data_IF_791423992631
#
_entry.id   IF_791423992631
#
_cell.length_a   1.000
_cell.length_b   1.000
_cell.length_c   1.000
_cell.angle_alpha   90.00
_cell.angle_beta   90.00
_cell.angle_gamma   90.00
#
_symmetry.space_group_name_H-M   'P 1'
#
loop_
_entity.id
_entity.type
_entity.pdbx_description
1 polymer ?
#
# COMPACT_ATOMS: atom_id res chain seq x y z
N UNK A 1 -59.23 -28.43 -16.00
CA UNK A 1 -57.67 -28.22 -15.25
C UNK A 1 -57.19 -27.06 -14.97
N UNK A 2 -56.16 -26.71 -13.77
CA UNK A 2 -55.89 -25.50 -13.39
C UNK A 2 -54.66 -24.94 -14.49
N UNK A 3 -54.66 -24.02 -15.32
CA UNK A 3 -53.16 -23.24 -15.88
C UNK A 3 -53.64 -21.38 -14.99
N UNK A 4 -53.34 -21.23 -14.37
CA UNK A 4 -53.73 -19.65 -13.50
C UNK A 4 -52.56 -19.73 -12.76
N UNK A 5 -51.48 -17.88 -12.93
CA UNK A 5 -50.78 -18.17 -11.84
C UNK A 5 -49.38 -18.62 -11.73
N UNK A 6 -48.68 -18.27 -12.46
CA UNK A 6 -46.55 -18.48 -12.02
C UNK A 6 -46.14 -17.35 -12.56
N UNK A 7 -46.37 -16.52 -13.57
CA UNK A 7 -45.49 -16.10 -14.32
C UNK A 7 -45.50 -14.31 -14.52
N UNK A 8 -46.26 -13.91 -13.14
CA UNK A 8 -45.92 -12.20 -13.35
C UNK A 8 -45.41 -12.13 -11.75
N UNK A 9 -45.30 -13.26 -11.03
CA UNK A 9 -44.41 -12.74 -9.45
C UNK A 9 -42.73 -12.96 -9.93
N UNK A 10 -42.33 -13.40 -10.89
CA UNK A 10 -40.84 -13.77 -10.50
C UNK A 10 -40.01 -12.16 -11.07
N UNK A 11 -41.10 -11.29 -12.02
CA UNK A 11 -40.60 -9.94 -12.85
C UNK A 11 -40.63 -8.84 -11.40
N UNK A 12 -41.59 -9.02 -10.95
CA UNK A 12 -41.66 -7.55 -9.90
C UNK A 12 -40.89 -8.33 -8.60
N UNK A 13 -40.57 -9.49 -7.83
CA UNK A 13 -39.68 -9.52 -7.22
C UNK A 13 -38.08 -8.88 -7.33
N UNK A 14 -37.66 -9.19 -8.80
CA UNK A 14 -36.43 -8.70 -8.96
C UNK A 14 -36.40 -7.28 -9.57
N UNK A 15 -37.69 -6.69 -9.49
CA UNK A 15 -37.15 -4.69 -9.73
C UNK A 15 -37.44 -4.19 -8.20
N UNK A 16 -38.40 -5.10 -7.28
CA UNK A 16 -38.28 -4.71 -5.88
C UNK A 16 -36.59 -4.81 -5.03
N UNK A 17 -35.82 -5.86 -5.26
CA UNK A 17 -34.72 -5.90 -4.46
C UNK A 17 -33.46 -5.05 -5.36
N UNK A 18 -33.74 -4.45 -6.67
CA UNK A 18 -32.59 -3.51 -7.29
C UNK A 18 -33.44 -2.10 -6.34
N UNK A 19 -34.02 -1.71 -6.25
CA UNK A 19 -34.75 -0.52 -5.25
C UNK A 19 -34.47 0.06 -4.02
N UNK A 20 -34.16 -1.18 -3.68
CA UNK A 20 -33.47 -1.28 -2.01
C UNK A 20 -32.29 -1.08 -1.72
N UNK A 21 -31.47 -1.56 -2.98
CA UNK A 21 -30.13 -1.95 -2.98
C UNK A 21 -29.78 -0.08 -3.05
N UNK A 22 -30.21 0.60 -3.94
CA UNK A 22 -29.39 1.58 -4.42
C UNK A 22 -29.92 3.05 -3.19
N UNK A 23 -30.84 2.51 -2.25
CA UNK A 23 -31.08 3.91 -0.94
C UNK A 23 -30.26 3.40 0.22
N UNK A 24 -29.34 3.15 0.10
CA UNK A 24 -28.29 2.78 1.12
C UNK A 24 -26.94 3.73 0.63
N UNK A 25 -27.59 5.10 0.03
CA UNK A 25 -26.09 6.12 0.44
C UNK A 25 -26.45 6.63 1.86
N UNK A 26 -25.67 5.93 2.78
CA UNK A 26 -25.17 6.06 3.88
C UNK A 26 -24.85 8.04 4.08
N UNK A 27 -25.36 8.45 4.20
CA UNK A 27 -24.71 10.11 3.89
C UNK A 27 -23.24 10.29 4.24
N UNK A 28 -22.58 10.82 3.14
CA UNK A 28 -21.23 10.86 3.59
C UNK A 28 -20.88 11.52 5.29
N UNK A 29 -20.63 10.73 5.54
CA UNK A 29 -20.41 11.04 6.97
C UNK A 29 -19.20 11.96 6.96
N UNK A 30 -18.98 13.32 7.54
CA UNK A 30 -17.77 14.02 7.40
C UNK A 30 -17.38 14.40 8.89
N UNK A 31 -16.11 13.89 8.71
CA UNK A 31 -15.19 14.03 9.83
C UNK A 31 -14.45 15.32 10.02
N UNK A 32 -14.19 15.36 11.24
CA UNK A 32 -13.46 16.63 11.34
C UNK A 32 -12.33 16.22 11.83
N UNK A 33 -10.81 16.76 11.63
CA UNK A 33 -9.46 16.53 12.09
C UNK A 33 -8.58 17.52 12.33
N UNK A 34 -8.69 18.58 13.97
CA UNK A 34 -7.72 19.57 14.09
C UNK A 34 -6.11 18.90 12.60
N UNK A 35 -5.64 20.39 12.71
CA UNK A 35 -4.15 20.39 11.90
C UNK A 35 -3.80 19.25 13.04
N UNK A 36 -3.62 19.96 14.30
CA UNK A 36 -2.71 19.44 15.34
C UNK A 36 -2.85 17.76 15.60
N UNK A 37 -4.06 17.14 15.51
CA UNK A 37 -4.31 15.69 15.65
C UNK A 37 -3.62 15.32 13.93
N UNK A 38 -3.96 15.81 12.56
CA UNK A 38 -3.80 15.51 11.38
C UNK A 38 -1.87 15.09 11.22
N UNK A 39 -1.52 16.30 12.41
CA UNK A 39 0.22 16.29 12.12
C UNK A 39 0.96 15.16 13.38
N UNK A 40 -0.17 14.71 14.46
CA UNK A 40 -0.02 14.20 15.42
C UNK A 40 0.10 12.58 14.94
N UNK A 41 -0.70 12.13 13.91
CA UNK A 41 -0.95 11.22 13.22
C UNK A 41 0.01 11.03 12.14
N UNK A 42 0.00 11.52 11.26
CA UNK A 42 1.26 11.32 10.19
C UNK A 42 2.45 11.12 10.70
N UNK A 43 2.87 12.11 12.10
CA UNK A 43 4.20 11.57 12.66
C UNK A 43 4.08 10.46 13.49
N UNK A 44 3.40 10.21 13.94
CA UNK A 44 2.76 9.00 14.39
C UNK A 44 3.09 7.74 13.53
N UNK A 45 2.63 7.67 12.47
CA UNK A 45 2.93 6.64 10.94
C UNK A 45 4.20 7.09 10.77
N UNK A 46 4.82 7.57 10.40
CA UNK A 46 6.50 8.19 10.20
C UNK A 46 7.47 6.95 11.63
N UNK A 47 6.99 7.80 12.83
CA UNK A 47 7.54 7.10 13.89
C UNK A 47 7.18 5.70 14.01
N UNK A 48 6.32 4.80 13.34
CA UNK A 48 5.41 3.81 14.12
C UNK A 48 6.24 2.91 12.81
N UNK A 49 6.49 3.25 11.60
CA UNK A 49 6.90 2.94 10.78
C UNK A 49 8.57 2.64 11.10
N UNK A 50 9.55 3.51 11.44
CA UNK A 50 10.39 3.86 11.93
C UNK A 50 11.04 2.51 13.30
N UNK A 51 10.12 2.25 14.46
CA UNK A 51 9.86 1.40 15.35
C UNK A 51 9.84 -0.13 14.83
N UNK A 52 8.89 0.17 13.70
CA UNK A 52 8.83 -1.20 12.90
C UNK A 52 9.87 -1.80 12.86
N UNK A 53 10.58 -1.07 11.83
CA UNK A 53 11.80 -1.31 10.83
C UNK A 53 13.26 -1.71 12.00
N UNK A 54 13.49 -0.55 12.63
CA UNK A 54 14.64 -0.43 13.79
C UNK A 54 14.23 -1.51 14.83
N UNK A 55 13.04 -1.97 14.99
CA UNK A 55 13.11 -3.57 15.91
C UNK A 55 13.21 -4.85 15.44
N UNK A 56 12.39 -4.80 13.58
CA UNK A 56 12.80 -6.38 12.71
C UNK A 56 14.57 -6.53 12.54
N UNK A 57 14.78 -5.22 12.32
CA UNK A 57 16.20 -5.49 11.44
C UNK A 57 16.92 -6.49 12.08
N UNK A 58 17.37 -5.89 13.64
CA UNK A 58 18.02 -7.09 13.84
C UNK A 58 18.02 -8.35 14.24
N UNK A 59 16.76 -9.01 13.67
CA UNK A 59 16.11 -9.98 14.38
C UNK A 59 15.75 -10.85 12.56
N UNK A 60 15.84 -10.28 11.55
CA UNK A 60 15.99 -10.42 10.78
C UNK A 60 16.72 -12.06 9.78
N UNK A 61 16.13 -12.88 9.70
CA UNK A 61 16.27 -14.36 9.26
C UNK A 61 16.34 -15.18 10.71
N UNK A 62 16.91 -14.44 12.13
CA UNK A 62 17.15 -14.90 12.66
C UNK A 62 16.19 -16.19 13.68
N UNK A 63 14.98 -15.87 13.53
CA UNK A 63 14.31 -16.87 14.40
C UNK A 63 12.93 -18.00 13.01
N UNK A 64 13.77 -18.31 12.44
CA UNK A 64 12.72 -18.69 11.02
C UNK A 64 11.80 -19.65 12.14
N UNK A 65 10.54 -19.49 12.25
CA UNK A 65 9.36 -20.77 12.55
C UNK A 65 9.58 -20.82 14.11
N UNK A 66 10.08 -19.44 14.75
CA UNK A 66 10.44 -19.29 16.16
C UNK A 66 9.48 -18.37 16.87
N UNK A 67 9.33 -18.33 17.86
CA UNK A 67 8.65 -17.36 19.09
C UNK A 67 9.55 -16.63 19.48
N UNK A 68 9.76 -15.16 19.52
CA UNK A 68 11.05 -14.40 20.11
C UNK A 68 9.80 -14.64 21.84
N UNK A 69 10.58 -15.95 22.82
CA UNK A 69 10.21 -15.11 24.16
C UNK A 69 11.09 -14.46 24.87
N UNK A 70 10.34 -14.12 25.91
CA UNK A 70 11.22 -13.28 26.74
C UNK A 70 10.76 -11.43 26.87
N UNK A 71 11.42 -10.73 27.61
CA UNK A 71 11.23 -9.23 27.31
C UNK A 71 11.50 -9.06 25.73
N UNK A 72 11.02 -8.27 25.19
CA UNK A 72 11.40 -7.61 23.76
C UNK A 72 12.09 -5.96 24.37
N UNK A 73 13.34 -6.16 23.71
CA UNK A 73 14.08 -4.69 23.94
C UNK A 73 14.09 -4.45 22.44
N UNK A 74 14.36 -2.77 22.16
CA UNK A 74 14.44 -2.40 21.09
C UNK A 74 16.37 -2.02 21.30
N UNK A 75 16.54 -2.90 20.05
CA UNK A 75 18.04 -2.60 19.54
C UNK A 75 18.80 -1.25 19.45
N UNK A 76 19.55 -0.71 20.07
CA UNK A 76 20.50 0.61 19.10
C UNK A 76 20.65 0.54 18.31
N UNK A 77 21.49 -0.95 17.47
CA UNK A 77 22.27 -1.84 16.17
C UNK A 77 21.00 -1.26 15.30
N UNK A 78 19.34 -1.64 15.69
CA UNK A 78 18.36 -1.41 14.70
C UNK A 78 18.45 -0.23 14.37
N UNK A 79 18.26 1.25 15.65
CA UNK A 79 18.06 2.37 15.20
C UNK A 79 19.69 3.21 14.26
N UNK A 80 20.69 2.68 14.62
CA UNK A 80 21.72 2.86 13.57
C UNK A 80 21.67 2.55 12.13
N UNK A 81 20.86 1.63 12.06
CA UNK A 81 20.86 0.88 10.90
C UNK A 81 19.47 1.62 9.83
N UNK A 82 18.64 1.93 10.55
CA UNK A 82 17.01 2.54 10.10
C UNK A 82 17.27 3.48 8.50
N UNK A 83 18.28 4.46 8.29
CA UNK A 83 18.46 4.82 7.26
C UNK A 83 19.09 4.34 6.00
N UNK A 84 19.26 2.76 6.06
CA UNK A 84 19.86 2.02 5.37
C UNK A 84 18.93 0.26 5.16
N UNK A 85 17.45 0.81 5.53
CA UNK A 85 16.92 -0.09 5.38
C UNK A 85 15.90 0.25 3.88
N UNK A 86 15.44 -0.88 3.41
CA UNK A 86 14.55 -0.84 1.64
C UNK A 86 13.20 -0.28 2.52
N UNK A 87 12.40 -0.78 3.18
CA UNK A 87 11.03 0.06 4.29
C UNK A 87 11.51 1.32 4.18
N UNK A 88 12.64 2.33 4.14
CA UNK A 88 12.45 3.33 4.68
C UNK A 88 12.61 4.11 3.22
N UNK A 89 14.21 3.70 3.01
CA UNK A 89 14.43 5.10 1.33
C UNK A 89 13.77 4.56 0.40
N UNK A 90 13.03 3.18 -0.25
CA UNK A 90 12.06 3.21 -0.85
C UNK A 90 10.88 3.84 -1.03
N UNK A 91 10.20 4.18 0.30
CA UNK A 91 9.32 4.99 0.80
C UNK A 91 9.71 6.35 0.64
N UNK A 92 10.94 6.92 0.91
CA UNK A 92 11.05 8.11 0.56
C UNK A 92 11.48 8.80 -0.53
N UNK A 93 11.64 7.81 -1.76
CA UNK A 93 11.90 7.80 -2.95
C UNK A 93 11.31 8.06 -3.40
N UNK A 94 9.90 7.51 -3.52
CA UNK A 94 8.42 7.66 -4.09
C UNK A 94 7.60 9.11 -3.68
N UNK A 95 8.09 9.20 -2.17
CA UNK A 95 7.33 10.37 -1.29
C UNK A 95 8.01 11.65 -1.79
N UNK A 96 9.67 11.65 -2.44
CA UNK A 96 9.85 12.39 -3.03
C UNK A 96 9.85 13.28 -3.86
N UNK A 97 9.23 12.19 -4.85
CA UNK A 97 8.74 12.12 -6.10
C UNK A 97 7.30 12.88 -6.27
N UNK A 98 6.58 12.34 -5.29
CA UNK A 98 5.00 12.75 -5.01
C UNK A 98 5.36 14.40 -4.50
N UNK A 99 6.25 14.75 -3.71
CA UNK A 99 6.21 15.99 -3.30
C UNK A 99 6.87 17.22 -4.25
N UNK A 100 7.42 16.34 -5.21
CA UNK A 100 7.95 17.35 -6.21
C UNK A 100 7.14 17.37 -7.71
N UNK A 101 6.10 16.57 -7.70
CA UNK A 101 5.28 16.31 -8.84
C UNK A 101 4.21 16.50 -8.15
N UNK A 102 3.42 16.81 -7.38
CA UNK A 102 2.11 16.41 -7.03
C UNK A 102 1.73 15.18 -7.48
N UNK A 103 0.14 15.05 -6.82
CA UNK A 103 -0.86 13.97 -7.44
C UNK A 103 -1.02 13.54 -9.22
N UNK A 104 -0.79 14.28 -10.00
CA UNK A 104 -0.19 14.01 -11.24
C UNK A 104 0.99 13.33 -11.73
N UNK A 105 1.94 12.62 -10.44
CA UNK A 105 2.86 12.17 -10.49
C UNK A 105 2.77 11.03 -11.55
N UNK A 106 3.19 10.81 -13.03
CA UNK A 106 3.08 9.45 -13.22
C UNK A 106 3.92 8.02 -12.58
N UNK A 107 3.61 6.89 -13.33
CA UNK A 107 4.47 5.50 -13.37
C UNK A 107 6.08 6.03 -13.46
N UNK A 108 6.27 6.72 -14.39
CA UNK A 108 7.47 6.52 -15.26
C UNK A 108 8.38 7.95 -14.18
N UNK A 109 7.36 8.35 -13.12
CA UNK A 109 8.05 9.63 -12.54
C UNK A 109 8.29 9.12 -11.19
N UNK A 110 7.79 8.34 -10.94
CA UNK A 110 7.84 7.19 -9.65
C UNK A 110 9.52 6.53 -10.16
N UNK A 111 9.42 5.57 -10.70
CA UNK A 111 10.10 4.55 -11.67
C UNK A 111 11.44 5.32 -11.66
N UNK A 112 11.93 6.65 -11.98
CA UNK A 112 12.54 7.56 -12.31
C UNK A 112 13.85 7.21 -10.71
N UNK A 113 13.36 7.33 -9.79
CA UNK A 113 14.10 7.93 -8.54
C UNK A 113 14.09 6.31 -8.14
N UNK A 114 13.26 5.43 -8.28
CA UNK A 114 13.49 4.14 -8.02
C UNK A 114 14.12 3.77 -8.51
N UNK A 115 14.59 3.43 -10.15
CA UNK A 115 15.33 2.73 -10.84
C UNK A 115 16.81 3.60 -10.55
N UNK A 116 16.98 4.67 -10.59
CA UNK A 116 18.55 5.27 -10.77
C UNK A 116 18.57 6.27 -8.99
N UNK A 117 18.20 5.74 -8.02
CA UNK A 117 18.46 6.57 -6.93
C UNK A 117 19.46 5.86 -5.80
N UNK A 118 20.57 4.89 -6.40
CA UNK A 118 21.36 4.50 -6.04
C UNK A 118 21.21 4.08 -4.64
N UNK A 119 20.25 3.24 -3.92
CA UNK A 119 20.15 2.50 -3.03
C UNK A 119 20.03 1.14 -3.35
N UNK A 120 20.53 -0.12 -2.48
CA UNK A 120 20.17 -1.38 -2.57
C UNK A 120 18.93 -1.86 -2.66
N UNK A 121 18.24 -2.86 -3.65
CA UNK A 121 16.88 -3.42 -3.30
C UNK A 121 17.03 -4.76 -3.71
N UNK A 122 16.12 -5.45 -2.96
CA UNK A 122 16.08 -6.68 -3.00
C UNK A 122 15.07 -7.80 -3.96
N UNK A 123 14.75 -8.93 -4.16
CA UNK A 123 13.68 -9.28 -3.91
C UNK A 123 12.67 -8.81 -5.43
N UNK A 124 11.62 -8.57 -5.67
CA UNK A 124 10.65 -8.12 -6.11
C UNK A 124 11.07 -6.51 -6.46
N UNK A 125 12.06 -5.57 -5.58
CA UNK A 125 12.18 -4.62 -6.24
C UNK A 125 13.46 -4.19 -6.52
N UNK A 126 14.19 -5.46 -6.48
CA UNK A 126 15.58 -5.35 -6.89
C UNK A 126 15.59 -6.27 -8.80
N UNK A 127 14.64 -6.46 -8.81
CA UNK A 127 14.28 -7.51 -9.94
C UNK A 127 13.31 -6.45 -10.94
N UNK A 128 12.01 -5.37 -10.18
CA UNK A 128 11.48 -4.38 -10.71
C UNK A 128 12.55 -3.15 -11.45
N UNK A 129 13.78 -2.84 -10.60
CA UNK A 129 14.75 -2.01 -11.10
C UNK A 129 15.43 -2.77 -12.31
N UNK A 130 15.78 -4.11 -11.72
CA UNK A 130 16.96 -4.99 -13.19
C UNK A 130 15.64 -4.80 -14.70
N UNK A 131 14.28 -4.75 -14.74
CA UNK A 131 13.48 -4.88 -15.60
C UNK A 131 13.55 -3.31 -16.18
N UNK A 132 13.43 -2.52 -15.60
CA UNK A 132 13.77 -0.68 -15.97
C UNK A 132 14.58 -0.49 -16.62
N UNK A 133 15.61 -0.86 -15.82
CA UNK A 133 17.10 -1.16 -16.67
C UNK A 133 17.52 -1.71 -18.30
N UNK A 134 16.61 -3.24 -18.47
CA UNK A 134 16.49 -3.83 -19.76
C UNK A 134 15.42 -2.93 -20.54
N UNK A 135 14.96 -2.18 -20.09
CA UNK A 135 14.03 -1.55 -21.01
C UNK A 135 12.50 -1.91 -20.86
N UNK A 136 12.22 -2.94 -19.93
CA UNK A 136 10.75 -3.05 -19.25
C UNK A 136 9.78 -1.86 -19.23
N UNK A 137 8.85 -1.66 -19.46
CA UNK A 137 7.90 -0.34 -18.84
C UNK A 137 7.87 -0.47 -17.61
N UNK A 138 8.04 0.87 -16.86
CA UNK A 138 7.52 0.57 -15.58
C UNK A 138 6.24 -0.24 -14.73
N UNK A 139 5.02 0.18 -15.63
CA UNK A 139 3.68 -0.57 -15.46
C UNK A 139 3.72 -1.80 -15.82
N UNK A 140 4.91 -2.77 -16.39
CA UNK A 140 5.09 -4.29 -16.60
C UNK A 140 6.33 -4.59 -15.66
N UNK A 141 7.47 -3.98 -15.13
CA UNK A 141 8.06 -4.45 -14.38
C UNK A 141 8.15 -5.02 -13.12
N UNK A 142 7.18 -4.76 -12.74
CA UNK A 142 6.50 -6.03 -11.30
C UNK A 142 5.61 -7.02 -12.19
N UNK A 143 5.21 -7.30 -13.27
CA UNK A 143 4.51 -7.91 -13.97
C UNK A 143 5.23 -9.68 -13.61
N UNK A 144 4.44 -10.61 -13.69
CA UNK A 144 4.87 -11.94 -12.93
C UNK A 144 5.53 -12.34 -14.62
N UNK A 145 4.86 -12.32 -15.19
CA UNK A 145 5.79 -12.45 -16.33
C UNK A 145 7.22 -11.75 -16.68
N UNK A 146 7.78 -11.03 -15.95
CA UNK A 146 8.92 -10.42 -16.07
C UNK A 146 9.50 -9.85 -14.74
N UNK A 147 9.09 -10.70 -13.94
CA UNK A 147 9.18 -10.96 -11.97
C UNK A 147 8.87 -11.68 -11.37
N UNK A 148 9.63 -12.66 -11.65
CA UNK A 148 9.16 -14.16 -10.44
C UNK A 148 8.84 -13.52 -9.27
N UNK A 149 9.49 -12.33 -8.60
CA UNK A 149 9.19 -12.19 -7.12
C UNK A 149 7.64 -11.25 -7.00
N UNK A 150 7.02 -10.98 -7.98
CA UNK A 150 5.98 -10.50 -8.09
C UNK A 150 4.81 -10.59 -6.80
N UNK A 151 4.76 -11.55 -6.23
CA UNK A 151 3.61 -11.60 -5.02
C UNK A 151 4.45 -11.82 -3.87
N UNK A 152 6.03 -11.16 -3.45
CA UNK A 152 6.53 -11.06 -2.27
C UNK A 152 6.55 -9.34 -1.59
N UNK A 153 6.55 -9.10 -0.66
CA UNK A 153 5.88 -8.16 0.43
C UNK A 153 6.59 -6.79 0.06
N UNK A 154 7.03 -6.25 -0.77
CA UNK A 154 7.91 -5.16 -1.24
C UNK A 154 7.77 -4.16 -1.18
N UNK A 155 6.39 -4.00 -1.92
CA UNK A 155 5.40 -2.91 -2.22
C UNK A 155 4.34 -2.95 -0.53
N UNK A 156 4.33 -3.92 0.24
CA UNK A 156 3.46 -3.82 1.33
C UNK A 156 4.54 -3.00 2.41
N UNK A 157 5.68 -3.65 1.94
CA UNK A 157 6.49 -2.18 2.94
C UNK A 157 6.64 -1.23 2.56
N UNK A 158 6.42 -0.77 1.26
CA UNK A 158 6.55 0.69 1.09
C UNK A 158 5.51 1.58 0.81
N UNK A 159 3.91 1.16 0.88
CA UNK A 159 2.94 1.74 0.42
C UNK A 159 2.43 3.02 1.57
N UNK A 160 3.27 3.17 2.69
CA UNK A 160 3.00 3.65 4.24
C UNK A 160 2.55 5.12 3.65
N UNK A 161 4.07 5.83 2.72
CA UNK A 161 3.36 7.17 2.60
C UNK A 161 2.13 7.42 1.44
N UNK A 162 1.74 6.59 1.03
CA UNK A 162 0.85 6.66 0.28
C UNK A 162 -0.72 7.03 0.93
N UNK A 163 -0.66 6.21 2.29
CA UNK A 163 -2.12 6.09 3.45
C UNK A 163 -1.74 7.64 4.12
N UNK A 164 -0.28 8.22 4.55
CA UNK A 164 0.16 8.98 5.25
C UNK A 164 -0.38 10.09 4.60
N UNK A 165 -0.39 10.47 3.20
CA UNK A 165 -0.84 11.89 2.06
C UNK A 165 -1.96 11.53 2.28
N UNK A 166 -2.83 10.38 2.42
CA UNK A 166 -4.30 9.91 1.53
C UNK A 166 -5.21 10.22 3.14
N UNK A 167 -5.26 11.00 3.99
CA UNK A 167 -5.83 11.11 5.38
C UNK A 167 -7.44 10.61 5.30
N UNK A 168 -7.76 9.46 5.47
CA UNK A 168 -9.39 9.28 5.40
C UNK A 168 -10.00 9.26 4.20
N UNK A 169 -9.24 8.67 3.20
CA UNK A 169 -9.60 8.66 1.58
C UNK A 169 -8.61 7.65 1.20
N UNK A 170 -8.93 6.26 1.66
CA UNK A 170 -8.72 4.64 1.25
C UNK A 170 -8.87 4.45 -0.45
N UNK A 171 -10.03 5.59 -0.34
CA UNK A 171 -10.36 5.41 -2.17
C UNK A 171 -9.33 5.97 -3.15
N UNK A 172 -9.08 7.29 -2.93
CA UNK A 172 -8.20 8.09 -4.00
C UNK A 172 -6.87 7.80 -2.96
N UNK A 173 -6.30 6.86 -2.25
CA UNK A 173 -5.24 6.11 -2.37
C UNK A 173 -4.79 4.95 -3.10
N UNK A 174 -5.30 4.65 -3.95
CA UNK A 174 -5.92 3.48 -4.87
C UNK A 174 -5.02 3.65 -5.82
N UNK A 175 -5.05 4.96 -6.06
CA UNK A 175 -4.55 5.56 -8.07
C UNK A 175 -2.63 5.79 -7.62
N UNK A 176 -2.43 5.92 -6.37
CA UNK A 176 -0.77 5.57 -6.29
C UNK A 176 -0.82 4.76 -6.03
N UNK A 177 -1.36 3.90 -5.14
CA UNK A 177 -0.79 2.62 -5.49
C UNK A 177 -0.83 1.59 -6.59
N UNK A 178 -1.53 2.10 -7.46
CA UNK A 178 -1.76 1.28 -9.08
C UNK A 178 -0.44 1.48 -9.31
N UNK A 179 -0.21 3.10 -9.58
CA UNK A 179 0.97 3.57 -10.20
C UNK A 179 2.39 3.04 -9.16
N UNK A 180 2.49 3.14 -8.38
CA UNK A 180 3.65 2.62 -8.04
C UNK A 180 3.84 1.29 -7.30
N UNK A 181 2.77 0.30 -6.86
CA UNK A 181 3.02 -1.41 -6.70
C UNK A 181 3.65 -1.70 -7.53
N UNK A 182 3.02 -1.28 -9.21
CA UNK A 182 2.72 -2.12 -10.20
C UNK A 182 4.33 -2.37 -11.03
N UNK A 183 5.19 -1.18 -9.89
CA UNK A 183 6.67 -0.76 -10.34
C UNK A 183 7.02 -2.68 -10.27
N UNK A 184 6.75 -2.82 -8.94
CA UNK A 184 8.02 -4.46 -8.46
C UNK A 184 7.28 -5.42 -7.91
N UNK A 185 5.29 -5.09 -8.09
CA UNK A 185 4.57 -6.48 -7.68
C UNK A 185 3.60 -6.26 -8.48
N UNK A 186 2.81 -7.37 -8.45
CA UNK A 186 1.40 -7.87 -8.56
C UNK A 186 0.94 -8.84 -7.70
N UNK A 187 -0.42 -9.41 -8.03
CA UNK A 187 -0.81 -10.39 -7.39
C UNK A 187 -0.69 -9.97 -5.87
N UNK A 188 -0.34 -10.85 -4.83
CA UNK A 188 -0.40 -10.73 -3.49
C UNK A 188 0.16 -9.67 -2.56
N UNK A 189 1.03 -9.45 -3.51
CA UNK A 189 2.44 -8.66 -3.45
C UNK A 189 1.36 -6.98 -3.61
N UNK A 190 0.92 -6.91 -4.68
CA UNK A 190 0.24 -5.68 -5.11
C UNK A 190 -0.34 -5.63 -3.99
N UNK A 191 -1.95 -6.65 -3.50
CA UNK A 191 -2.98 -6.77 -3.10
C UNK A 191 -2.53 -6.09 -1.73
N UNK A 192 -1.42 -6.93 -0.66
CA UNK A 192 -1.05 -6.48 0.59
C UNK A 192 -0.57 -5.23 0.88
N UNK A 193 -0.34 -4.58 -0.36
CA UNK A 193 0.19 -3.10 0.20
C UNK A 193 -1.21 -2.24 -0.34
N UNK A 194 -1.99 -2.42 -1.20
CA UNK A 194 -3.55 -1.62 -1.45
C UNK A 194 -4.32 -1.73 0.12
N UNK A 195 -4.25 -3.03 0.77
CA UNK A 195 -4.85 -3.37 1.86
C UNK A 195 -3.96 -2.46 3.16
N UNK A 196 -2.78 -2.27 3.39
CA UNK A 196 -2.29 -1.40 4.56
C UNK A 196 -2.39 -0.34 3.88
N UNK A 197 -1.89 0.31 2.91
CA UNK A 197 -2.21 1.35 2.40
C UNK A 197 -3.67 2.18 2.74
N UNK A 198 -4.96 1.20 2.41
CA UNK A 198 -6.13 1.18 3.37
C UNK A 198 -6.52 1.59 4.60
N UNK A 199 -5.78 0.62 5.66
CA UNK A 199 -5.23 0.77 6.83
C UNK A 199 -4.52 1.93 7.38
N UNK A 200 -3.89 2.66 6.93
CA UNK A 200 -2.69 4.09 7.56
C UNK A 200 -4.10 4.85 7.40
N UNK A 201 -5.01 5.35 5.91
CA UNK A 201 -5.72 6.24 5.31
C UNK A 201 -6.85 6.13 6.39
N UNK A 202 -7.46 5.24 6.76
CA UNK A 202 -8.73 4.57 7.46
C UNK A 202 -8.39 5.04 9.22
N UNK A 203 -6.88 4.87 9.76
CA UNK A 203 -6.29 5.20 10.90
C UNK A 203 -6.60 6.87 11.04
N UNK A 204 -7.39 7.59 10.40
CA UNK A 204 -6.71 8.80 10.42
C UNK A 204 -8.38 9.31 11.05
N UNK A 205 -9.29 8.43 10.59
CA UNK A 205 -11.00 8.86 11.29
C UNK A 205 -11.40 7.72 12.06
N UNK A 206 -10.40 6.74 12.82
CA UNK A 206 -11.24 5.87 13.58
C UNK A 206 -11.20 6.63 15.05
#
# INVERSE_FOLDING_TARGET
MKKTIVVILLVGSFIFVSYKACNNHSGKKTVRVTEQELLDKIKGGWVGKAYGVSFGGPTEFRYQGEIIEGPLSLDKEGLEWLPWQDDMYVNMAFLKTLAEKGFSATIEDFAKDFAYGGFLLWHANGQGRQNILSGIKPGLSGHPYYNPHADDIDFQIECDFIGLVSPGLPESSKEICDKVGHIMNYGDGVYGGYFVTAMYAAAFIE
#
